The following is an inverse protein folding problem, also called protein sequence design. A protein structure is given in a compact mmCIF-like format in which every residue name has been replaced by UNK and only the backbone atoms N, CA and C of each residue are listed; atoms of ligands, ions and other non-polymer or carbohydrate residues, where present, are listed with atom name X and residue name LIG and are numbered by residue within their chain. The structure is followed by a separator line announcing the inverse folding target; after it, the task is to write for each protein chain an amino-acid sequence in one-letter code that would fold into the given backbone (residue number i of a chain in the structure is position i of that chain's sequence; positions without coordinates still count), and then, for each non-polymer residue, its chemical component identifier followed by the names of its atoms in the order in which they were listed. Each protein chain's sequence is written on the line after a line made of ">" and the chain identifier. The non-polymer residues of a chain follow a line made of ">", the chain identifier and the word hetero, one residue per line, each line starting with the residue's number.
data_IF_970429689124
#
_entry.id   IF_970429689124
#
_cell.length_a   1.000
_cell.length_b   1.000
_cell.length_c   1.000
_cell.angle_alpha   90.00
_cell.angle_beta   90.00
_cell.angle_gamma   90.00
#
_symmetry.space_group_name_H-M   'P 1'
#
loop_
_entity.id
_entity.type
_entity.pdbx_description
1 polymer ?
#
# COMPACT_ATOMS: atom_id res chain seq x y z
N UNK A 1 -2.41 -11.58 -21.39
CA UNK A 1 -0.83 -11.12 -21.26
C UNK A 1 -0.35 -11.55 -19.53
N UNK A 2 0.88 -11.55 -19.27
CA UNK A 2 1.05 -12.18 -18.29
C UNK A 2 2.00 -10.78 -17.71
N UNK A 3 1.76 -10.32 -15.83
CA UNK A 3 2.45 -9.67 -15.48
C UNK A 3 3.35 -10.30 -14.51
N UNK A 4 4.42 -9.51 -14.55
CA UNK A 4 5.80 -10.32 -13.27
C UNK A 4 5.22 -8.93 -11.78
N UNK A 5 5.11 -9.86 -11.12
CA UNK A 5 4.72 -9.12 -9.45
C UNK A 5 6.15 -8.94 -8.75
N UNK A 6 6.27 -7.91 -8.25
CA UNK A 6 7.59 -7.90 -6.88
C UNK A 6 8.04 -9.32 -6.65
N UNK A 7 7.55 -9.83 -6.41
CA UNK A 7 8.01 -11.15 -5.62
C UNK A 7 8.96 -12.14 -6.42
N UNK A 8 8.52 -11.64 -8.35
CA UNK A 8 9.30 -12.76 -9.09
C UNK A 8 7.31 -13.75 -9.99
N UNK A 9 6.65 -13.74 -9.28
CA UNK A 9 5.54 -14.30 -9.89
C UNK A 9 5.31 -13.95 -10.89
N UNK A 10 4.54 -14.63 -11.69
CA UNK A 10 3.85 -14.01 -13.09
C UNK A 10 1.69 -14.25 -12.42
N UNK A 11 1.14 -12.98 -13.07
CA UNK A 11 -0.56 -12.74 -13.51
C UNK A 11 -1.06 -12.74 -14.23
N UNK A 12 -2.08 -12.69 -14.29
CA UNK A 12 -2.72 -12.60 -15.78
C UNK A 12 -3.04 -11.18 -15.75
N UNK A 13 -2.76 -10.25 -16.19
CA UNK A 13 -3.23 -8.51 -16.83
C UNK A 13 -4.54 -8.43 -16.53
N UNK A 14 -5.06 -7.77 -15.77
CA UNK A 14 -6.40 -7.67 -15.32
C UNK A 14 -6.83 -5.87 -15.17
N UNK A 15 -7.35 -5.28 -16.33
CA UNK A 15 -7.27 -3.59 -16.53
C UNK A 15 -8.17 -3.31 -15.69
N UNK A 16 -8.96 -3.86 -15.00
CA UNK A 16 -10.31 -3.52 -14.29
C UNK A 16 -9.85 -3.19 -13.00
N UNK A 17 -8.31 -3.72 -12.41
CA UNK A 17 -7.32 -3.40 -11.66
C UNK A 17 -6.79 -1.92 -11.22
N UNK A 18 -6.33 -1.46 -12.91
CA UNK A 18 -6.01 -0.20 -13.32
C UNK A 18 -6.91 1.25 -13.14
N UNK A 19 -8.46 0.85 -14.06
CA UNK A 19 -9.29 2.06 -13.61
C UNK A 19 -9.78 1.90 -12.51
N UNK A 20 -9.95 1.04 -11.93
CA UNK A 20 -10.21 1.09 -10.13
C UNK A 20 -9.26 2.05 -9.51
N UNK A 21 -7.75 1.39 -9.26
CA UNK A 21 -6.78 2.76 -9.10
C UNK A 21 -6.22 4.06 -9.83
N UNK A 22 -6.86 4.13 -10.84
CA UNK A 22 -7.17 5.74 -11.22
C UNK A 22 -8.46 6.39 -10.44
N UNK A 23 -9.62 5.68 -10.71
CA UNK A 23 -11.05 6.42 -10.01
C UNK A 23 -10.69 6.45 -8.69
N UNK A 24 -9.95 5.82 -7.89
CA UNK A 24 -9.76 6.10 -6.82
C UNK A 24 -8.75 7.24 -6.25
N UNK A 25 -7.43 7.99 -7.00
CA UNK A 25 -6.88 8.93 -7.45
C UNK A 25 -7.77 10.01 -7.72
N UNK A 26 -8.91 10.22 -7.83
CA UNK A 26 -10.24 11.35 -8.34
C UNK A 26 -10.84 11.39 -7.25
N UNK A 27 -11.52 10.45 -6.08
CA UNK A 27 -12.13 9.97 -5.21
C UNK A 27 -11.68 11.05 -4.42
N UNK A 28 -10.49 11.42 -4.37
CA UNK A 28 -9.49 12.01 -3.22
C UNK A 28 -9.24 13.30 -3.18
N UNK A 29 -9.19 13.60 -4.69
CA UNK A 29 -9.11 15.44 -5.26
C UNK A 29 -11.02 15.51 -4.95
N UNK A 30 -12.07 14.34 -4.85
CA UNK A 30 -12.80 15.07 -5.11
C UNK A 30 -13.74 15.50 -6.29
N UNK A 31 -13.25 15.33 -7.59
CA UNK A 31 -13.11 15.18 -8.88
C UNK A 31 -13.67 14.16 -9.31
N UNK A 32 -14.90 14.41 -10.19
CA UNK A 32 -15.43 13.30 -11.13
C UNK A 32 -14.31 12.96 -12.25
N UNK A 33 -14.60 11.86 -12.50
CA UNK A 33 -13.92 10.90 -13.89
C UNK A 33 -14.51 10.25 -14.51
N UNK A 34 -14.79 10.85 -16.10
CA UNK A 34 -15.99 9.47 -16.46
C UNK A 34 -15.39 8.65 -17.14
N UNK A 35 -16.05 7.21 -17.27
CA UNK A 35 -15.34 6.07 -18.04
C UNK A 35 -14.41 6.25 -19.63
N UNK A 36 -15.03 6.76 -20.18
CA UNK A 36 -14.26 6.93 -21.23
C UNK A 36 -12.39 7.89 -20.89
N UNK A 37 -12.70 8.79 -20.13
CA UNK A 37 -11.23 9.10 -19.49
C UNK A 37 -9.78 8.02 -18.69
N UNK A 38 -11.11 7.45 -18.24
CA UNK A 38 -10.55 6.16 -17.38
C UNK A 38 -10.16 5.10 -18.19
N UNK A 39 -10.84 5.06 -19.48
CA UNK A 39 -10.30 3.94 -20.15
C UNK A 39 -9.16 4.38 -21.30
N UNK A 40 -9.16 5.69 -21.70
CA UNK A 40 -8.20 6.59 -22.55
C UNK A 40 -7.04 6.16 -21.85
N UNK A 41 -6.53 6.10 -20.29
CA UNK A 41 -5.49 6.11 -19.75
C UNK A 41 -5.01 4.26 -19.45
N UNK A 42 -5.98 3.54 -19.13
CA UNK A 42 -6.06 1.96 -19.56
C UNK A 42 -5.34 1.81 -20.77
N UNK A 43 -6.08 2.09 -21.48
CA UNK A 43 -5.89 1.62 -23.31
C UNK A 43 -4.17 2.37 -23.52
N UNK A 44 -4.25 3.74 -23.06
CA UNK A 44 -2.45 3.91 -23.49
C UNK A 44 -1.47 3.02 -22.45
N UNK A 45 -2.15 2.67 -21.10
CA UNK A 45 -0.86 1.68 -20.46
C UNK A 45 -0.66 0.14 -21.16
N UNK A 46 -1.96 -0.20 -21.97
CA UNK A 46 -1.90 -1.36 -22.46
C UNK A 46 -1.29 -1.52 -23.77
N UNK A 47 -1.18 -0.14 -24.43
CA UNK A 47 -0.24 -0.16 -25.52
C UNK A 47 0.78 -0.10 -25.33
N UNK A 48 1.61 0.69 -24.56
CA UNK A 48 3.08 0.58 -23.67
C UNK A 48 3.47 -1.07 -23.15
N UNK A 49 2.63 -1.55 -22.88
CA UNK A 49 2.73 -2.53 -22.19
C UNK A 49 3.10 -3.86 -23.46
N UNK A 50 2.28 -4.15 -24.51
CA UNK A 50 2.57 -4.93 -25.55
C UNK A 50 3.47 -4.00 -26.69
N UNK A 51 4.01 -2.71 -26.64
CA UNK A 51 5.77 -2.33 -26.88
C UNK A 51 6.35 -2.62 -26.25
N UNK A 52 6.44 -3.32 -25.24
CA UNK A 52 7.25 -3.43 -23.85
C UNK A 52 7.27 -5.04 -23.75
N UNK A 53 7.37 -6.08 -24.17
CA UNK A 53 6.76 -7.27 -23.64
C UNK A 53 7.73 -7.85 -22.77
N UNK A 54 9.24 -7.51 -22.99
CA UNK A 54 10.23 -7.84 -21.71
C UNK A 54 10.52 -7.74 -20.74
N UNK A 55 9.16 -6.73 -20.47
CA UNK A 55 9.46 -6.02 -18.85
C UNK A 55 8.26 -5.34 -18.60
N UNK A 56 6.89 -6.18 -18.54
CA UNK A 56 5.74 -6.27 -18.10
C UNK A 56 5.93 -6.36 -16.66
N UNK A 57 5.79 -5.05 -15.66
CA UNK A 57 6.26 -5.70 -14.49
C UNK A 57 5.08 -4.47 -13.79
N UNK A 58 4.18 -4.72 -12.45
CA UNK A 58 3.13 -4.16 -11.77
C UNK A 58 4.05 -2.73 -11.69
N UNK A 59 5.72 -2.44 -11.44
CA UNK A 59 6.16 -1.10 -11.61
C UNK A 59 6.24 0.10 -12.93
N UNK A 60 6.34 -1.00 -13.52
CA UNK A 60 5.60 -0.09 -15.28
C UNK A 60 4.87 0.09 -15.26
N UNK A 61 3.79 -1.21 -15.37
CA UNK A 61 2.66 -0.18 -14.78
C UNK A 61 2.10 1.22 -13.90
N UNK A 62 2.51 0.77 -13.13
CA UNK A 62 2.29 2.07 -12.29
C UNK A 62 2.90 3.35 -13.11
N UNK A 63 4.11 3.39 -13.06
CA UNK A 63 4.77 4.46 -13.92
C UNK A 63 4.39 4.74 -14.98
N UNK A 64 3.97 4.23 -16.02
CA UNK A 64 2.85 4.60 -16.94
C UNK A 64 1.61 5.33 -16.63
N UNK A 65 0.87 4.46 -15.87
CA UNK A 65 -0.01 5.11 -15.22
C UNK A 65 -0.52 6.62 -14.94
N UNK A 66 1.04 7.17 -14.04
CA UNK A 66 1.76 8.18 -13.56
C UNK A 66 2.08 9.55 -14.67
N UNK A 67 2.89 8.66 -15.15
CA UNK A 67 2.74 9.71 -16.68
C UNK A 67 1.71 9.82 -17.68
N UNK A 68 0.92 8.79 -17.81
CA UNK A 68 -0.45 9.16 -18.59
C UNK A 68 -1.36 10.10 -18.26
N UNK A 69 -1.49 10.09 -16.95
CA UNK A 69 -2.46 11.36 -15.84
C UNK A 69 -1.54 12.61 -15.57
N UNK A 70 -0.30 12.38 -15.99
CA UNK A 70 0.05 14.10 -15.99
C UNK A 70 0.11 14.73 -17.37
N UNK A 71 0.29 13.44 -18.58
CA UNK A 71 0.05 13.99 -19.81
C UNK A 71 -0.73 14.17 -20.23
N UNK A 72 -1.95 14.21 -19.06
CA UNK A 72 -3.73 14.54 -19.75
C UNK A 72 -3.91 15.42 -18.40
N UNK A 73 -2.84 15.75 -17.75
CA UNK A 73 -3.12 17.27 -17.12
C UNK A 73 -3.41 16.79 -15.95
N UNK A 74 -4.13 15.73 -15.11
CA UNK A 74 -4.05 15.25 -14.13
C UNK A 74 -3.55 15.09 -12.97
N UNK A 75 -3.05 16.90 -12.41
CA UNK A 75 -1.56 16.38 -11.98
C UNK A 75 -2.05 15.92 -10.42
N UNK A 76 -3.00 16.69 -9.70
CA UNK A 76 -3.38 16.24 -8.34
C UNK A 76 -3.77 14.86 -8.18
N UNK A 77 -4.31 14.36 -8.92
CA UNK A 77 -4.86 12.85 -9.33
C UNK A 77 -3.68 11.97 -9.51
N UNK A 78 -2.41 12.45 -10.26
CA UNK A 78 -1.28 12.07 -10.25
C UNK A 78 -0.20 11.53 -8.84
N UNK A 79 -0.32 13.26 -8.45
CA UNK A 79 0.36 12.68 -7.22
C UNK A 79 -0.53 12.35 -6.00
N UNK A 80 -1.85 11.85 -5.87
CA UNK A 80 -2.73 11.12 -5.17
C UNK A 80 -1.83 9.98 -5.41
N UNK A 81 -1.86 9.23 -6.56
CA UNK A 81 -1.88 8.08 -7.14
C UNK A 81 -0.73 7.60 -6.79
N UNK A 82 0.99 8.46 -6.92
CA UNK A 82 1.98 7.95 -6.40
C UNK A 82 1.74 7.96 -4.52
N UNK A 83 1.34 8.95 -3.92
CA UNK A 83 1.19 8.95 -2.72
C UNK A 83 0.64 7.57 -2.23
N UNK A 84 -0.58 7.33 -2.98
CA UNK A 84 -1.24 5.60 -1.92
C UNK A 84 -0.20 4.71 -2.55
N UNK A 85 0.26 4.72 -3.70
CA UNK A 85 1.65 3.70 -4.31
C UNK A 85 2.15 3.76 -3.21
N UNK A 86 3.20 4.59 -2.81
CA UNK A 86 4.04 4.91 -1.79
C UNK A 86 3.49 4.56 -0.21
N UNK A 87 2.24 4.86 0.24
CA UNK A 87 1.88 4.12 1.39
C UNK A 87 1.56 2.66 1.23
N UNK A 88 1.19 2.40 0.52
CA UNK A 88 0.91 0.86 0.22
C UNK A 88 2.45 0.24 0.14
N UNK A 89 3.37 0.64 -0.48
CA UNK A 89 4.69 0.34 -0.58
C UNK A 89 5.07 0.31 1.15
N UNK A 90 5.04 1.03 1.88
CA UNK A 90 5.52 1.18 2.76
C UNK A 90 4.82 0.42 4.45
N UNK A 91 3.49 0.23 4.20
CA UNK A 91 2.73 -0.74 4.47
C UNK A 91 3.11 -2.05 5.06
N UNK A 92 3.55 -2.67 3.13
CA UNK A 92 3.64 -4.30 2.79
C UNK A 92 5.05 -4.32 3.78
N UNK A 93 6.27 -3.12 3.81
CA UNK A 93 7.58 -3.30 3.97
C UNK A 93 7.95 -3.56 5.62
N UNK A 94 6.31 -2.57 6.10
CA UNK A 94 6.15 -2.75 7.84
C UNK A 94 5.87 -3.69 8.28
N UNK A 95 4.55 -4.63 7.26
CA UNK A 95 4.36 -5.66 7.49
C UNK A 95 5.14 -6.80 7.54
N UNK A 96 6.20 -6.88 6.79
CA UNK A 96 7.41 -7.52 6.36
C UNK A 96 8.14 -7.69 7.57
N UNK A 97 8.27 -6.73 8.32
CA UNK A 97 9.04 -6.44 8.96
C UNK A 97 8.73 -6.87 10.33
N UNK A 98 6.94 -6.59 10.73
CA UNK A 98 6.66 -7.53 12.34
C UNK A 98 6.75 -8.91 11.79
N UNK A 99 6.48 -9.12 10.63
CA UNK A 99 6.70 -11.18 10.08
C UNK A 99 7.49 -11.69 10.55
N UNK A 100 8.88 -10.85 10.26
CA UNK A 100 10.45 -11.22 10.35
C UNK A 100 10.51 -11.29 11.25
N UNK A 101 9.89 -10.34 12.46
CA UNK A 101 10.46 -9.96 13.99
C UNK A 101 9.67 -10.76 14.69
N UNK A 102 8.52 -11.08 14.23
CA UNK A 102 8.09 -12.39 15.63
C UNK A 102 7.70 -13.71 15.18
N UNK A 103 8.02 -13.71 13.52
CA UNK A 103 8.49 -15.54 12.89
C UNK A 103 6.84 -15.96 12.74
N UNK A 104 5.74 -15.53 13.03
CA UNK A 104 4.35 -15.73 12.81
C UNK A 104 3.49 -15.01 11.72
N UNK A 105 3.22 -15.62 10.36
CA UNK A 105 2.29 -14.96 9.81
C UNK A 105 1.22 -15.17 10.01
N UNK A 106 0.51 -15.54 10.93
CA UNK A 106 -0.80 -15.23 11.54
C UNK A 106 -0.55 -13.47 12.05
N UNK A 107 -0.27 -13.12 12.85
CA UNK A 107 0.05 -11.86 13.50
C UNK A 107 0.18 -11.09 12.43
N UNK A 108 0.36 -11.36 10.62
CA UNK A 108 0.46 -10.31 9.92
C UNK A 108 -1.27 -10.49 9.24
N UNK A 109 -1.82 -11.69 9.38
CA UNK A 109 -2.82 -11.50 9.04
C UNK A 109 -4.28 -11.10 9.77
N UNK A 110 -3.82 -11.14 10.96
CA UNK A 110 -4.55 -10.33 12.38
C UNK A 110 -4.53 -8.74 11.46
N UNK A 111 -3.14 -8.30 11.66
CA UNK A 111 -2.73 -6.99 11.54
C UNK A 111 -3.45 -6.36 10.39
N UNK A 112 -3.59 -6.94 9.18
CA UNK A 112 -4.27 -6.71 8.08
C UNK A 112 -6.48 -6.37 8.38
N UNK A 113 -6.33 -7.16 8.71
CA UNK A 113 -7.87 -7.28 9.33
C UNK A 113 -8.27 -6.38 10.35
N UNK A 114 -7.56 -5.92 11.08
CA UNK A 114 -7.68 -4.81 11.62
C UNK A 114 -7.34 -3.20 10.93
N UNK A 115 -6.46 -3.47 10.19
CA UNK A 115 -6.30 -2.16 9.32
C UNK A 115 -7.44 -1.31 8.41
N UNK A 116 -8.37 -2.79 7.97
CA UNK A 116 -9.25 -2.75 6.90
C UNK A 116 -10.06 -1.86 8.00
N UNK A 117 -10.14 -2.01 9.14
CA UNK A 117 -11.48 -1.40 9.78
C UNK A 117 -11.23 -0.43 10.45
N UNK A 118 -9.81 -0.05 10.63
CA UNK A 118 -9.78 1.19 11.72
C UNK A 118 -8.10 1.46 10.08
N UNK A 119 -9.27 2.61 9.50
CA UNK A 119 -8.26 3.32 8.40
C UNK A 119 -7.73 4.23 8.97
N UNK A 120 -7.95 5.05 10.17
CA UNK A 120 -7.42 6.59 10.51
C UNK A 120 -6.09 6.51 10.41
N UNK A 121 -5.18 7.60 10.88
CA UNK A 121 -3.87 7.91 11.12
C UNK A 121 -3.34 7.68 12.23
N UNK A 122 -4.17 7.75 13.21
CA UNK A 122 -3.83 7.35 14.90
C UNK A 122 -3.59 5.75 14.80
N UNK A 123 -3.72 5.05 13.78
CA UNK A 123 -3.75 3.28 13.91
C UNK A 123 -2.87 3.13 12.85
N UNK A 124 -2.10 3.76 12.89
CA UNK A 124 -0.85 3.84 11.74
C UNK A 124 0.18 2.12 12.01
N UNK A 125 -0.19 1.32 11.14
CA UNK A 125 0.85 0.35 11.22
C UNK A 125 2.49 0.79 11.14
N UNK A 126 2.80 1.57 10.65
CA UNK A 126 4.10 2.66 10.84
C UNK A 126 4.76 2.57 12.37
N UNK A 127 3.59 3.31 12.61
CA UNK A 127 3.80 3.96 14.43
C UNK A 127 4.13 2.72 15.41
N UNK A 128 3.32 1.22 15.03
CA UNK A 128 3.09 0.22 15.56
C UNK A 128 4.38 -0.36 15.20
N UNK A 129 4.75 -0.35 14.13
CA UNK A 129 6.19 -0.79 13.92
C UNK A 129 7.59 -0.20 14.47
N UNK A 130 7.55 1.00 14.46
CA UNK A 130 8.76 1.75 15.44
C UNK A 130 8.49 1.41 16.99
N UNK A 131 7.55 1.42 17.39
CA UNK A 131 7.63 1.25 18.79
C UNK A 131 7.69 -0.25 18.97
N UNK A 132 7.19 -1.33 18.50
CA UNK A 132 7.97 -2.81 17.98
C UNK A 132 9.03 -2.92 17.82
N UNK A 133 9.91 -2.46 17.03
CA UNK A 133 11.08 -2.53 16.63
C UNK A 133 11.92 -1.81 18.40
N UNK A 134 11.33 -0.58 19.12
CA UNK A 134 11.87 -0.24 19.85
C UNK A 134 12.08 -0.87 21.27
N UNK A 135 10.92 -1.85 21.37
CA UNK A 135 11.20 -2.77 22.31
C UNK A 135 12.23 -4.20 21.87
N UNK A 136 12.17 -4.60 20.92
CA UNK A 136 13.05 -6.06 20.33
C UNK A 136 14.27 -5.38 20.76
N UNK A 137 15.02 -6.74 21.54
CA UNK A 137 16.28 -7.16 21.27
C UNK A 137 17.32 -8.38 20.66
N UNK A 138 17.80 -8.17 19.94
CA UNK A 138 18.70 -9.28 19.39
C UNK A 138 18.01 -10.59 19.56
N UNK A 139 17.91 -10.94 21.12
CA UNK A 139 18.20 -12.61 21.34
C UNK A 139 16.61 -12.64 21.98
N UNK A 140 15.70 -12.07 21.47
CA UNK A 140 14.81 -12.34 21.93
C UNK A 140 14.12 -13.53 20.96
N UNK A 141 13.25 -14.48 22.29
CA UNK A 141 12.37 -15.58 21.44
C UNK A 141 11.62 -15.02 20.98
N UNK A 142 10.61 -15.46 19.99
CA UNK A 142 9.61 -15.37 19.11
C UNK A 142 8.00 -14.83 19.97
N UNK A 143 8.10 -16.06 20.90
CA UNK A 143 7.05 -15.54 22.46
C UNK A 143 7.21 -13.95 23.18
N UNK A 144 8.81 -13.77 23.65
CA UNK A 144 9.00 -12.65 23.90
C UNK A 144 8.77 -11.20 22.62
N UNK A 145 9.09 -11.48 21.37
CA UNK A 145 8.88 -10.69 20.32
C UNK A 145 7.49 -10.15 20.38
N UNK A 146 6.26 -11.62 20.44
CA UNK A 146 4.74 -11.11 20.05
C UNK A 146 4.21 -10.35 21.54
N UNK A 147 5.30 -10.41 22.74
CA UNK A 147 4.49 -9.82 23.76
C UNK A 147 5.03 -8.44 24.38
N UNK A 148 5.99 -8.29 22.96
CA UNK A 148 6.79 -7.07 22.94
C UNK A 148 5.78 -6.72 21.41
N UNK A 149 5.26 -6.85 20.39
CA UNK A 149 4.40 -6.05 19.60
C UNK A 149 2.92 -5.99 20.49
N UNK A 150 2.41 -6.57 21.35
CA UNK A 150 1.11 -6.61 22.46
C UNK A 150 1.40 -4.96 23.19
N UNK A 151 2.79 -4.99 23.52
CA UNK A 151 2.85 -4.04 24.36
C UNK A 151 2.95 -2.76 23.52
N UNK A 152 3.62 -2.39 22.34
CA UNK A 152 3.59 -1.52 21.39
C UNK A 152 2.43 -0.51 21.40
N UNK A 153 1.41 -2.09 20.86
CA UNK A 153 0.12 -1.78 20.52
C UNK A 153 -0.90 -1.09 21.61
N UNK A 154 -0.74 -1.57 22.86
CA UNK A 154 -1.22 -1.37 24.43
C UNK A 154 -0.72 0.15 24.29
N UNK A 155 0.25 1.05 24.59
CA UNK A 155 1.19 2.26 24.43
C UNK A 155 0.47 2.79 23.37
N UNK A 156 0.30 2.49 22.74
CA UNK A 156 0.10 3.63 21.17
C UNK A 156 -1.79 3.32 21.30
N UNK A 157 -2.23 2.87 22.18
CA UNK A 157 -3.87 2.80 22.66
C UNK A 157 -3.85 4.08 23.13
N UNK A 158 -3.00 4.02 24.52
CA UNK A 158 -3.08 4.71 25.54
C UNK A 158 -2.64 6.17 25.33
N UNK A 159 -1.97 6.82 24.24
CA UNK A 159 -1.49 7.93 23.77
C UNK A 159 -2.50 8.45 23.09
N UNK A 160 -3.83 7.81 22.61
CA UNK A 160 -4.74 7.96 21.65
C UNK A 160 -5.79 8.50 22.79
N UNK A 161 -5.90 7.80 24.17
CA UNK A 161 -6.83 8.45 25.13
C UNK A 161 -6.31 9.44 25.71
N UNK A 162 -5.34 10.10 25.72
CA UNK A 162 -4.90 11.15 27.04
C UNK A 162 -4.78 12.56 25.79
N UNK A 163 -5.10 12.51 24.31
CA UNK A 163 -5.05 13.43 23.61
C UNK A 163 -6.85 13.96 23.55
N UNK A 164 -6.78 15.08 24.36
CA UNK A 164 -8.51 15.36 23.99
C UNK A 164 -8.22 16.17 22.54
N UNK A 165 -9.22 15.89 22.18
CA UNK A 165 -10.00 16.30 20.64
C UNK A 165 -10.33 17.45 20.66
N UNK A 166 -9.23 18.31 20.00
CA UNK A 166 -9.46 19.67 19.70
C UNK A 166 -9.98 19.91 18.09
#
# INVERSE_FOLDING_TARGET
>A
MQIIKRNGTTESYDREKIAVAIRKSFISTQKEITDEAVYTIVDEVELFLHQNEANRSVERIQDEVERSLMEHGFYAEAKNYILYRWQRTERRKVLSQIITGTGDDTIANILKEIQKDFSGKEYSLTFLAEKFTSFCKPDMTSGERLAALVKAAVELSLIHISEPTR
#
